data_IF_167733282950
#
_entry.id   IF_167733282950
#
_cell.length_a   1.000
_cell.length_b   1.000
_cell.length_c   1.000
_cell.angle_alpha   90.00
_cell.angle_beta   90.00
_cell.angle_gamma   90.00
#
_symmetry.space_group_name_H-M   'P 1'
#
loop_
_entity.id
_entity.type
_entity.pdbx_description
1 polymer ?
#
# COMPACT_ATOMS: atom_id res chain seq x y z
N UNK A 1 -5.95 -9.07 24.99
CA UNK A 1 -5.65 -8.17 24.66
C UNK A 1 -5.67 -8.06 23.01
N UNK A 2 -5.89 -6.29 23.09
CA UNK A 2 -6.87 -6.35 21.55
C UNK A 2 -5.61 -5.76 20.95
N UNK A 3 -5.76 -6.77 19.16
CA UNK A 3 -5.00 -6.57 18.25
C UNK A 3 -5.38 -5.35 18.16
N UNK A 4 -3.97 -4.60 17.92
CA UNK A 4 -4.11 -3.16 17.02
C UNK A 4 -4.20 -3.32 16.21
N UNK A 5 -5.41 -2.90 15.82
CA UNK A 5 -5.72 -2.90 14.00
C UNK A 5 -5.31 -1.69 14.01
N UNK A 6 -4.74 -1.04 13.27
CA UNK A 6 -3.82 0.33 12.55
C UNK A 6 -4.58 1.44 11.80
N UNK A 7 -6.12 0.38 11.14
CA UNK A 7 -7.36 1.07 10.34
C UNK A 7 -8.51 1.30 11.20
N UNK A 8 -8.70 0.75 12.55
CA UNK A 8 -9.83 0.77 13.62
C UNK A 8 -9.50 2.05 14.07
N UNK A 9 -8.53 2.86 14.30
CA UNK A 9 -7.93 3.89 15.40
C UNK A 9 -7.69 5.68 14.64
N UNK A 10 -7.37 5.24 13.75
CA UNK A 10 -6.89 6.25 12.75
C UNK A 10 -6.84 6.25 11.26
N UNK A 11 -7.75 5.91 10.55
CA UNK A 11 -7.02 5.55 9.27
C UNK A 11 -6.94 6.49 8.80
N UNK A 12 -5.88 6.83 7.96
CA UNK A 12 -5.53 7.87 7.23
C UNK A 12 -6.76 8.59 6.11
N UNK A 13 -6.78 9.36 5.47
CA UNK A 13 -8.35 10.14 4.98
C UNK A 13 -8.06 9.50 3.83
N UNK A 14 -6.77 10.04 3.25
CA UNK A 14 -6.64 9.69 2.01
C UNK A 14 -7.11 7.96 1.12
N UNK A 15 -6.62 7.49 2.18
CA UNK A 15 -7.34 5.80 1.85
C UNK A 15 -8.47 5.63 1.33
N UNK A 16 -9.63 6.47 2.05
CA UNK A 16 -11.26 6.59 1.41
C UNK A 16 -11.31 6.78 -0.20
N UNK A 17 -10.46 8.43 -0.34
CA UNK A 17 -9.85 8.70 -1.73
C UNK A 17 -9.90 7.37 -2.66
N UNK A 18 -8.51 6.88 -2.42
CA UNK A 18 -7.78 5.50 -3.33
C UNK A 18 -9.32 4.20 -2.93
N UNK A 19 -10.54 4.27 -2.18
CA UNK A 19 -11.45 3.46 -2.58
C UNK A 19 -10.74 2.38 -1.26
N UNK A 20 -10.17 1.89 -0.69
CA UNK A 20 -9.91 1.17 0.58
C UNK A 20 -11.22 0.33 1.10
N UNK A 21 -11.16 -0.17 1.32
CA UNK A 21 -12.38 -1.57 1.73
C UNK A 21 -12.10 -2.72 2.80
N UNK A 22 -10.52 -2.94 2.76
CA UNK A 22 -10.11 -3.94 3.79
C UNK A 22 -8.79 -4.52 3.80
N UNK A 23 -8.56 -5.01 5.08
CA UNK A 23 -7.23 -4.96 5.06
C UNK A 23 -6.64 -7.11 5.72
N UNK A 24 -5.33 -7.30 5.48
CA UNK A 24 -5.08 -8.49 5.95
C UNK A 24 -3.94 -8.48 6.63
N UNK A 25 -3.31 -8.49 7.84
CA UNK A 25 -2.07 -8.49 8.31
C UNK A 25 -1.31 -9.81 8.86
N UNK A 26 -0.60 -10.54 8.15
CA UNK A 26 0.28 -11.32 8.75
C UNK A 26 1.73 -10.86 9.47
N UNK A 27 1.82 -10.96 10.85
CA UNK A 27 2.74 -10.42 11.72
C UNK A 27 3.97 -11.26 11.51
N UNK A 28 4.02 -12.57 11.20
CA UNK A 28 4.75 -13.89 11.64
C UNK A 28 5.66 -13.40 10.05
N UNK A 29 5.08 -13.21 8.76
CA UNK A 29 5.60 -13.61 7.44
C UNK A 29 5.96 -11.79 7.02
N UNK A 30 5.57 -10.63 8.10
CA UNK A 30 5.70 -9.13 7.46
C UNK A 30 4.91 -9.21 6.26
N UNK A 31 4.10 -9.39 6.40
CA UNK A 31 2.96 -8.98 4.84
C UNK A 31 2.09 -7.94 5.54
N UNK A 32 0.95 -7.56 4.68
CA UNK A 32 -0.02 -6.32 4.83
C UNK A 32 -0.44 -6.52 3.56
N UNK A 33 -2.10 -6.94 3.30
CA UNK A 33 -2.51 -6.80 2.15
C UNK A 33 -3.33 -5.85 2.17
N UNK A 34 -4.07 -4.90 1.49
CA UNK A 34 -4.61 -3.83 1.21
C UNK A 34 -5.93 -3.75 0.32
N UNK A 35 -7.12 -4.28 0.46
CA UNK A 35 -7.91 -4.17 -0.62
C UNK A 35 -8.69 -2.99 -0.91
N UNK A 36 -8.69 -2.19 -2.11
CA UNK A 36 -9.11 -1.07 -2.51
C UNK A 36 -10.36 -1.45 -3.87
N UNK A 37 -11.19 -0.46 -4.14
CA UNK A 37 -12.20 -0.37 -5.28
C UNK A 37 -12.01 0.72 -5.66
N UNK A 38 -11.03 0.79 -6.85
CA UNK A 38 -10.55 2.12 -7.68
C UNK A 38 -12.40 3.11 -8.51
N UNK A 39 -12.45 3.90 -7.94
CA UNK A 39 -13.50 4.51 -8.74
C UNK A 39 -13.06 5.44 -9.91
N UNK A 40 -13.66 5.97 -10.76
CA UNK A 40 -13.77 6.95 -12.23
C UNK A 40 -12.97 7.86 -11.66
N UNK A 41 -12.84 8.49 -10.59
CA UNK A 41 -12.62 9.88 -10.04
C UNK A 41 -10.92 9.79 -10.40
N UNK A 42 -10.32 8.18 -9.83
CA UNK A 42 -8.89 8.02 -10.10
C UNK A 42 -8.38 7.91 -11.63
N UNK A 43 -9.35 8.25 -12.60
CA UNK A 43 -9.17 7.65 -13.62
C UNK A 43 -8.55 9.06 -15.20
N UNK A 44 -8.06 8.50 -16.06
CA UNK A 44 -7.55 9.70 -17.19
C UNK A 44 -8.14 9.77 -18.52
N UNK A 45 -8.05 8.41 -18.89
CA UNK A 45 -7.80 7.92 -19.84
C UNK A 45 -9.54 7.69 -20.27
N UNK A 46 -10.54 8.57 -20.79
CA UNK A 46 -12.04 8.34 -20.21
C UNK A 46 -12.58 7.77 -19.96
N UNK A 47 -12.41 7.77 -18.12
CA UNK A 47 -12.81 7.07 -17.07
C UNK A 47 -12.55 5.79 -17.20
N UNK A 48 -11.34 5.06 -18.06
CA UNK A 48 -11.29 3.59 -17.93
C UNK A 48 -9.81 3.28 -17.56
N UNK A 49 -8.36 3.82 -16.77
CA UNK A 49 -7.54 3.61 -16.90
C UNK A 49 -6.81 4.63 -15.40
N UNK A 50 -6.81 4.08 -14.40
CA UNK A 50 -6.54 4.94 -13.15
C UNK A 50 -5.13 5.08 -13.54
N UNK A 51 -4.79 6.31 -12.75
CA UNK A 51 -3.86 7.15 -12.96
C UNK A 51 -2.72 6.54 -12.10
N UNK A 52 -0.99 6.75 -12.84
CA UNK A 52 -0.26 5.85 -12.19
C UNK A 52 0.34 6.26 -10.75
N UNK A 53 0.11 7.74 -10.49
CA UNK A 53 0.41 8.44 -8.95
C UNK A 53 -0.62 7.59 -8.01
N UNK A 54 -1.92 7.56 -8.17
CA UNK A 54 -2.81 6.42 -7.89
C UNK A 54 -2.39 5.10 -7.16
N UNK A 55 -2.01 4.38 -8.09
CA UNK A 55 -1.30 3.05 -8.36
C UNK A 55 -0.04 3.42 -7.34
N UNK A 56 0.49 4.20 -7.48
CA UNK A 56 1.99 4.23 -6.60
C UNK A 56 1.50 5.54 -4.98
N UNK A 57 0.42 5.42 -5.13
CA UNK A 57 0.05 5.85 -3.58
C UNK A 57 -0.76 4.98 -3.02
N UNK A 58 -1.50 3.54 -3.70
CA UNK A 58 -1.56 2.32 -3.05
C UNK A 58 -0.61 1.45 -2.77
N UNK A 59 0.49 1.72 -3.36
CA UNK A 59 1.52 0.56 -3.43
C UNK A 59 2.40 1.23 -2.23
N UNK A 60 2.55 2.84 -2.04
CA UNK A 60 3.74 3.16 -0.75
C UNK A 60 2.38 3.37 -0.02
N UNK A 61 1.30 3.56 0.24
CA UNK A 61 0.39 3.67 1.05
C UNK A 61 0.06 1.98 2.18
N UNK A 62 0.31 0.86 1.08
CA UNK A 62 0.34 -0.42 1.87
C UNK A 62 1.79 -0.88 2.66
N UNK A 63 3.21 -0.09 2.09
CA UNK A 63 4.48 -0.76 2.11
C UNK A 63 4.20 0.63 4.11
N UNK A 64 3.68 1.49 3.69
CA UNK A 64 4.21 2.42 5.06
C UNK A 64 2.92 1.36 5.79
N UNK A 65 2.03 1.46 5.85
CA UNK A 65 0.93 0.65 6.70
C UNK A 65 1.38 -0.33 7.84
N UNK A 66 1.78 -0.67 6.46
CA UNK A 66 3.10 -2.22 7.20
C UNK A 66 4.06 -2.05 8.23
N UNK A 67 4.94 -1.05 7.79
CA UNK A 67 5.72 -0.20 9.07
C UNK A 67 4.90 -0.11 10.58
N UNK A 68 3.98 0.69 10.61
CA UNK A 68 3.02 1.35 11.45
C UNK A 68 2.61 0.12 12.22
N UNK A 69 1.43 -0.86 11.28
CA UNK A 69 1.42 -2.08 11.61
C UNK A 69 2.33 -3.07 13.30
N UNK A 70 3.43 -3.13 12.64
CA UNK A 70 4.68 -4.12 12.85
C UNK A 70 4.99 -3.30 13.81
N UNK A 71 5.47 -1.88 14.07
CA UNK A 71 5.87 -1.23 15.27
C UNK A 71 4.90 -0.91 16.31
N UNK A 72 2.99 -1.02 15.96
CA UNK A 72 2.23 -0.64 16.75
C UNK A 72 1.75 0.64 16.84
N UNK A 73 2.43 1.28 15.50
CA UNK A 73 2.26 2.50 15.96
C UNK A 73 3.22 3.64 16.55
N UNK A 74 4.32 2.81 17.05
CA UNK A 74 5.56 4.09 17.72
C UNK A 74 6.45 4.15 16.61
N UNK A 75 6.89 4.30 15.57
CA UNK A 75 7.47 4.05 14.70
C UNK A 75 6.67 4.64 13.14
N UNK A 76 7.10 6.04 12.98
CA UNK A 76 5.97 6.54 11.77
C UNK A 76 7.01 6.12 10.81
N UNK A 77 6.76 5.38 9.26
CA UNK A 77 7.91 5.66 7.80
C UNK A 77 7.75 6.87 7.22
N UNK A 78 8.39 7.73 6.89
CA UNK A 78 8.82 8.85 5.87
C UNK A 78 9.38 8.04 4.95
N UNK A 79 8.97 7.91 3.73
CA UNK A 79 9.08 6.96 2.48
C UNK A 79 10.09 8.45 1.82
N UNK A 80 11.49 8.05 1.65
CA UNK A 80 12.65 8.86 0.80
C UNK A 80 12.52 8.33 -0.20
N UNK A 81 12.20 6.99 -1.06
CA UNK A 81 12.19 7.16 -2.45
C UNK A 81 11.55 5.96 -2.64
N UNK A 82 10.80 6.31 -3.91
CA UNK A 82 9.67 4.89 -4.20
C UNK A 82 10.02 4.56 -5.53
N UNK A 83 10.67 3.31 -6.31
CA UNK A 83 10.50 2.99 -7.36
C UNK A 83 9.28 2.22 -8.01
N UNK A 84 8.78 2.74 -8.81
CA UNK A 84 7.62 2.18 -9.32
C UNK A 84 7.90 1.23 -10.79
N UNK A 85 7.44 -0.18 -11.14
CA UNK A 85 7.15 -0.48 -12.16
C UNK A 85 5.59 -0.97 -12.80
N UNK A 86 5.26 -0.22 -13.78
CA UNK A 86 3.93 -0.55 -14.63
C UNK A 86 3.92 -1.29 -15.49
N UNK A 87 3.44 -2.48 -15.09
CA UNK A 87 3.12 -3.86 -15.88
C UNK A 87 2.26 -4.09 -16.98
N UNK A 88 0.76 -3.33 -16.70
CA UNK A 88 0.03 -3.64 -16.95
C UNK A 88 -1.05 -2.68 -16.57
N UNK A 89 -2.04 -1.93 -17.39
CA UNK A 89 -3.31 -0.82 -17.08
C UNK A 89 -3.72 -1.24 -15.98
N UNK A 90 -4.06 -0.30 -14.92
CA UNK A 90 -4.96 -0.48 -13.53
C UNK A 90 -6.29 0.02 -13.97
N UNK A 91 -7.26 -0.25 -13.54
CA UNK A 91 -8.61 -0.42 -14.36
C UNK A 91 -9.19 0.27 -13.39
N UNK A 92 -10.33 0.57 -13.04
CA UNK A 92 -11.78 0.84 -11.98
C UNK A 92 -11.65 -0.22 -11.73
N UNK A 93 -12.70 -0.59 -10.59
CA UNK A 93 -12.86 -1.64 -9.97
C UNK A 93 -12.20 -2.20 -8.64
N UNK A 94 -11.87 -3.77 -8.41
CA UNK A 94 -10.93 -4.04 -7.30
C UNK A 94 -9.45 -4.54 -7.34
N UNK A 95 -8.52 -4.10 -6.47
CA UNK A 95 -7.73 -3.88 -5.90
C UNK A 95 -7.00 -4.77 -5.24
N UNK A 96 -5.93 -5.80 -5.32
CA UNK A 96 -5.29 -6.18 -3.90
C UNK A 96 -3.82 -5.90 -4.33
N UNK A 97 -3.21 -4.79 -3.30
CA UNK A 97 -2.25 -4.99 -3.01
C UNK A 97 -1.44 -5.50 -1.90
N UNK A 98 -0.17 -6.09 -1.84
CA UNK A 98 0.29 -7.09 -0.76
C UNK A 98 1.74 -6.25 -0.87
N UNK A 99 1.67 -5.68 0.18
CA UNK A 99 3.52 -5.25 0.80
C UNK A 99 3.94 -6.19 1.88
N UNK A 100 5.43 -6.29 1.73
CA UNK A 100 6.36 -7.49 2.23
C UNK A 100 7.31 -6.50 2.97
N UNK A 101 7.81 -6.66 3.87
CA UNK A 101 9.05 -6.04 4.78
C UNK A 101 10.44 -6.86 4.37
N UNK A 102 11.17 -6.10 3.96
CA UNK A 102 12.41 -7.01 2.71
C UNK A 102 13.31 -7.05 3.95
N UNK A 103 13.74 -5.56 4.61
CA UNK A 103 14.97 -6.05 5.07
C UNK A 103 14.86 -4.70 6.81
N UNK A 104 14.99 -4.68 7.83
CA UNK A 104 14.51 -4.07 9.23
C UNK A 104 16.13 -3.69 9.12
N UNK A 105 16.43 -2.34 9.02
CA UNK A 105 17.52 -1.51 9.41
C UNK A 105 17.15 -0.76 10.77
N UNK A 106 18.35 -0.08 11.61
CA UNK A 106 18.34 0.78 12.82
C UNK A 106 16.95 1.91 12.71
N UNK A 107 17.28 2.63 11.43
CA UNK A 107 17.14 4.19 11.18
C UNK A 107 16.09 4.05 9.95
N UNK A 108 15.70 2.59 8.85
CA UNK A 108 15.83 2.38 7.36
C UNK A 108 14.94 1.63 7.50
N UNK A 109 13.55 1.58 6.59
CA UNK A 109 13.34 0.23 6.24
C UNK A 109 13.05 0.45 4.84
N UNK A 110 13.44 -1.21 4.00
CA UNK A 110 13.19 -1.30 2.99
C UNK A 110 11.81 -2.38 2.97
N UNK A 111 10.94 -1.99 1.79
CA UNK A 111 9.83 -2.70 1.97
C UNK A 111 9.85 -2.90 0.27
N UNK A 112 9.09 -3.87 0.11
CA UNK A 112 8.44 -4.03 -1.60
C UNK A 112 6.71 -4.31 -1.35
N UNK A 113 6.06 -3.74 -2.82
CA UNK A 113 4.81 -3.78 -2.93
C UNK A 113 4.49 -4.81 -4.05
N UNK A 114 3.38 -5.78 -4.46
CA UNK A 114 2.67 -6.13 -5.44
C UNK A 114 1.44 -5.58 -5.86
N UNK A 115 0.98 -4.70 -6.85
CA UNK A 115 -0.45 -4.54 -7.42
C UNK A 115 -1.32 -5.46 -8.28
N UNK A 116 -2.29 -5.92 -7.64
CA UNK A 116 -3.01 -7.08 -8.29
C UNK A 116 -3.97 -7.09 -8.47
N UNK A 117 -5.21 -6.81 -9.74
CA UNK A 117 -5.91 -7.02 -10.55
C UNK A 117 -6.25 -8.10 -11.42
N UNK A 118 -7.62 -8.82 -11.35
CA UNK A 118 -7.81 -10.03 -12.19
C UNK A 118 -6.81 -11.25 -11.78
N UNK A 119 -6.35 -11.29 -10.88
CA UNK A 119 -5.41 -12.37 -10.60
C UNK A 119 -3.88 -11.92 -11.02
N UNK A 120 -3.87 -11.07 -11.98
CA UNK A 120 -2.69 -10.45 -12.45
C UNK A 120 -1.43 -9.38 -11.79
N UNK A 121 -0.10 -9.55 -11.60
CA UNK A 121 0.24 -8.34 -11.40
C UNK A 121 0.30 -7.06 -12.23
N UNK A 122 -0.28 -6.18 -11.85
CA UNK A 122 -0.63 -4.89 -12.17
C UNK A 122 0.80 -3.72 -12.61
N UNK A 123 1.29 -3.82 -11.24
CA UNK A 123 2.35 -3.07 -10.71
C UNK A 123 3.30 -3.15 -9.76
N UNK A 124 4.15 -3.30 -9.68
CA UNK A 124 5.45 -3.22 -8.56
C UNK A 124 6.10 -2.50 -7.85
N UNK A 125 6.23 -2.62 -6.46
CA UNK A 125 7.29 -1.55 -5.95
C UNK A 125 8.53 -1.67 -4.97
N UNK A 126 9.34 -0.74 -5.23
CA UNK A 126 10.12 -1.11 -3.73
C UNK A 126 10.09 0.17 -2.98
N UNK A 127 10.25 0.49 -1.72
CA UNK A 127 10.39 1.84 -1.30
C UNK A 127 11.73 2.06 0.11
N UNK A 128 12.44 2.65 0.43
CA UNK A 128 12.67 3.16 1.45
C UNK A 128 12.32 4.40 2.31
N UNK A 129 12.14 3.61 3.67
CA UNK A 129 11.59 4.87 4.16
C UNK A 129 12.60 5.11 5.96
N UNK A 130 12.73 6.27 5.89
CA UNK A 130 13.01 6.97 7.74
C UNK A 130 12.07 6.26 8.18
N UNK A 131 13.10 5.86 9.28
CA UNK A 131 12.03 5.33 10.55
C UNK A 131 12.28 6.59 11.62
N UNK A 132 10.74 7.31 12.14
CA UNK A 132 11.16 8.58 12.92
C UNK A 132 10.05 8.12 14.15
#
# INVERSE_FOLDING_TARGET
MHEFNPFSINKPKFLDILGFSDFNLDKENKTLELKFNASVELTHSNDTIVQGGFVTAMLDSCMAQLVLALTNGQVNPLTLDINVQFLRPCTVGEILVRAKYIKEGRTIAYTSAELFQNEKIVASATATSKLV
#
